data_IF_417866114819
#
_entry.id   IF_417866114819
#
_cell.length_a   1.000
_cell.length_b   1.000
_cell.length_c   1.000
_cell.angle_alpha   90.00
_cell.angle_beta   90.00
_cell.angle_gamma   90.00
#
_symmetry.space_group_name_H-M   'P 1'
#
loop_
_entity.id
_entity.type
_entity.pdbx_description
1 polymer ?
#
# COMPACT_ATOMS: atom_id res chain seq x y z
N UNK A 1 7.57 -10.54 14.04
CA UNK A 1 6.21 -9.57 13.76
C UNK A 1 7.36 -8.48 12.89
N UNK A 2 7.66 -8.29 11.77
CA UNK A 2 8.40 -7.43 11.40
C UNK A 2 7.60 -6.38 10.53
N UNK A 3 7.30 -5.01 10.90
CA UNK A 3 6.63 -4.18 10.18
C UNK A 3 7.43 -3.05 9.46
N UNK A 4 7.06 -3.30 7.97
CA UNK A 4 7.90 -2.50 6.93
C UNK A 4 6.71 -1.31 6.36
N UNK A 5 7.52 0.36 6.58
CA UNK A 5 6.46 1.08 6.04
C UNK A 5 7.28 2.05 4.63
N UNK A 6 6.52 1.63 3.62
CA UNK A 6 6.80 2.53 2.26
C UNK A 6 6.13 4.00 2.24
N UNK A 7 6.76 5.16 1.49
CA UNK A 7 5.94 6.14 0.97
C UNK A 7 5.23 5.97 0.21
N UNK A 8 4.38 6.10 -0.07
CA UNK A 8 3.14 5.57 -1.55
C UNK A 8 3.52 7.45 -1.93
N UNK A 9 4.10 7.23 -3.68
CA UNK A 9 4.15 8.34 -4.30
C UNK A 9 3.67 8.18 -5.85
N UNK A 10 2.51 9.27 -5.94
CA UNK A 10 1.91 8.94 -7.38
C UNK A 10 3.00 9.73 -8.55
N UNK A 11 3.35 9.30 -9.67
CA UNK A 11 4.01 10.56 -10.58
C UNK A 11 2.96 10.79 -11.34
N UNK A 12 3.04 12.33 -11.15
CA UNK A 12 2.28 13.48 -11.91
C UNK A 12 3.27 13.47 -13.16
N UNK A 13 2.19 13.87 -14.32
CA UNK A 13 3.13 14.58 -16.00
C UNK A 13 2.77 16.24 -15.42
N UNK A 14 3.95 16.52 -15.46
CA UNK A 14 4.32 18.39 -15.41
C UNK A 14 2.93 18.75 -16.60
N UNK A 15 2.82 19.95 -16.57
CA UNK A 15 2.42 20.94 -17.94
C UNK A 15 3.66 20.64 -18.67
N UNK A 16 4.89 21.23 -18.08
CA UNK A 16 6.21 21.76 -18.51
C UNK A 16 7.18 20.27 -18.96
N UNK A 17 6.39 19.33 -19.33
CA UNK A 17 6.88 17.68 -20.12
C UNK A 17 7.97 17.11 -18.62
N UNK A 18 8.20 17.74 -17.48
CA UNK A 18 8.71 17.17 -16.77
C UNK A 18 7.61 16.54 -15.19
N UNK A 19 8.21 15.06 -15.50
CA UNK A 19 7.70 14.02 -13.97
C UNK A 19 8.10 14.63 -13.03
N UNK A 20 7.40 14.85 -11.62
CA UNK A 20 7.39 14.87 -10.51
C UNK A 20 6.63 13.63 -9.84
N UNK A 21 7.39 13.72 -8.56
CA UNK A 21 6.82 12.68 -7.58
C UNK A 21 6.01 13.50 -6.82
N UNK A 22 4.77 13.14 -6.30
CA UNK A 22 3.89 13.56 -4.73
C UNK A 22 4.20 12.71 -4.36
N UNK A 23 4.00 12.71 -2.98
CA UNK A 23 3.87 11.57 -1.40
C UNK A 23 2.19 11.81 -1.12
N UNK A 24 1.48 10.94 -1.75
CA UNK A 24 0.06 10.37 -1.42
C UNK A 24 -0.13 9.76 -0.39
N UNK A 25 0.78 8.54 0.67
CA UNK A 25 0.34 8.52 1.39
C UNK A 25 0.93 7.69 2.06
N UNK A 26 1.01 6.66 2.90
CA UNK A 26 2.23 5.32 3.18
C UNK A 26 1.38 4.02 3.60
N UNK A 27 2.03 3.10 3.38
CA UNK A 27 2.12 1.79 2.90
C UNK A 27 2.24 1.27 4.67
N UNK A 28 1.84 0.30 5.46
CA UNK A 28 2.59 -0.77 6.07
C UNK A 28 2.34 -2.00 5.46
N UNK A 29 3.40 -2.60 5.53
CA UNK A 29 3.39 -4.25 5.31
C UNK A 29 3.64 -4.87 6.77
N UNK A 30 2.91 -6.01 6.55
CA UNK A 30 3.02 -6.52 7.61
C UNK A 30 2.98 -8.01 7.75
N UNK A 31 4.05 -8.55 8.22
CA UNK A 31 4.37 -10.15 8.41
C UNK A 31 5.01 -10.55 9.59
N UNK A 32 4.82 -12.06 9.34
CA UNK A 32 4.35 -13.07 10.46
C UNK A 32 6.21 -13.36 10.61
N UNK A 33 6.54 -14.10 11.52
CA UNK A 33 8.07 -14.04 11.72
C UNK A 33 9.33 -14.80 11.09
N UNK A 34 8.42 -15.96 10.10
CA UNK A 34 8.98 -16.25 9.03
C UNK A 34 9.20 -15.39 8.37
N UNK A 35 8.82 -13.86 7.58
CA UNK A 35 8.87 -12.92 6.76
C UNK A 35 7.91 -12.99 5.66
N UNK A 36 7.00 -13.73 6.26
CA UNK A 36 5.47 -13.97 4.87
C UNK A 36 4.47 -12.61 5.70
N UNK A 37 4.06 -12.30 3.98
CA UNK A 37 3.33 -11.17 4.13
C UNK A 37 1.88 -11.45 4.85
N UNK A 38 1.55 -11.05 5.64
CA UNK A 38 0.34 -11.32 6.30
C UNK A 38 -0.75 -10.40 6.15
N UNK A 39 -0.79 -8.86 5.83
CA UNK A 39 -1.14 -8.05 5.13
C UNK A 39 -0.68 -6.91 5.00
N UNK A 40 -1.18 -5.63 4.42
CA UNK A 40 -1.27 -4.37 3.56
C UNK A 40 -2.46 -3.84 4.16
N UNK A 41 -1.66 -2.54 4.92
CA UNK A 41 -2.51 -1.41 4.86
C UNK A 41 -1.81 -0.36 4.60
N UNK A 42 -2.83 0.56 3.90
CA UNK A 42 -2.60 1.69 3.34
C UNK A 42 -3.72 3.30 3.96
N UNK A 43 -2.74 3.80 4.36
CA UNK A 43 -3.23 5.73 4.33
C UNK A 43 -3.25 6.49 3.51
N UNK A 44 -4.01 6.87 2.74
CA UNK A 44 -4.22 7.95 1.53
C UNK A 44 -4.72 8.91 2.26
N UNK A 45 -3.92 10.23 1.25
CA UNK A 45 -4.31 11.70 1.69
C UNK A 45 -5.81 12.14 1.19
N UNK A 46 -6.10 11.41 0.09
CA UNK A 46 -7.28 11.57 -0.43
C UNK A 46 -8.54 10.87 0.25
N UNK A 47 -8.20 10.19 1.04
CA UNK A 47 -9.43 9.26 1.93
C UNK A 47 -9.16 9.45 3.51
N UNK A 48 -9.18 10.55 3.80
CA UNK A 48 -8.64 10.70 5.30
C UNK A 48 -9.84 9.87 6.33
N UNK A 49 -9.58 9.49 7.24
CA UNK A 49 -10.33 8.58 7.88
C UNK A 49 -10.94 7.06 7.30
N UNK A 50 -10.08 6.80 6.39
CA UNK A 50 -10.47 5.20 5.92
C UNK A 50 -9.46 4.13 5.98
N UNK A 51 -9.89 3.40 6.42
CA UNK A 51 -9.12 2.09 6.77
C UNK A 51 -8.85 1.47 5.55
N UNK A 52 -7.53 1.41 4.97
CA UNK A 52 -7.87 0.49 3.90
C UNK A 52 -6.48 -1.27 3.93
N UNK A 53 -6.97 -1.71 3.71
CA UNK A 53 -6.28 -3.16 3.87
C UNK A 53 -6.42 -4.14 2.84
N UNK A 54 -5.59 -5.13 2.84
CA UNK A 54 -5.64 -5.92 1.82
C UNK A 54 -4.64 -7.38 2.26
N UNK A 55 -5.30 -8.70 1.95
CA UNK A 55 -4.91 -9.40 2.64
C UNK A 55 -4.21 -10.59 1.71
N UNK A 56 -3.63 -11.34 1.68
CA UNK A 56 -3.15 -12.68 0.39
C UNK A 56 -4.37 -13.44 0.20
N UNK A 57 -4.40 -14.01 -0.95
CA UNK A 57 -5.36 -14.96 -1.43
C UNK A 57 -5.57 -15.74 -0.54
N UNK A 58 -6.87 -16.29 -0.12
CA UNK A 58 -6.91 -17.58 0.96
C UNK A 58 -6.80 -18.53 -0.09
N UNK A 59 -6.54 -20.03 0.00
CA UNK A 59 -6.36 -21.21 -1.19
C UNK A 59 -7.75 -21.50 -1.26
N UNK A 60 -9.25 -20.59 -0.78
CA UNK A 60 -10.20 -21.63 -0.72
C UNK A 60 -11.07 -20.32 -2.03
N UNK A 61 -10.30 -18.70 -2.73
CA UNK A 61 -10.88 -18.07 -3.00
C UNK A 61 -10.27 -18.03 -4.54
N UNK A 62 -10.03 -18.87 -4.94
CA UNK A 62 -10.06 -19.51 -6.44
C UNK A 62 -10.66 -19.80 -7.08
N UNK A 63 -11.91 -20.52 -6.67
CA UNK A 63 -13.32 -20.93 -7.46
C UNK A 63 -14.24 -20.03 -6.78
N UNK A 64 -14.73 -18.85 -7.31
CA UNK A 64 -16.27 -18.30 -7.48
C UNK A 64 -16.01 -17.35 -8.76
#
# INVERSE_FOLDING_TARGET
MANQTLKLRVKTEGRDGKNYWDNCGVLFINTDDSGTITSVTVKHNMFPGVEMAAFPPRDKDEES
#
